data_IF_517214656034
#
_entry.id   IF_517214656034
#
_cell.length_a   1.000
_cell.length_b   1.000
_cell.length_c   1.000
_cell.angle_alpha   90.00
_cell.angle_beta   90.00
_cell.angle_gamma   90.00
#
_symmetry.space_group_name_H-M   'P 1'
#
loop_
_entity.id
_entity.type
_entity.pdbx_description
1 polymer ?
#
# COMPACT_ATOMS: atom_id res chain seq x y z
N UNK A 1 -62.83 -24.16 -29.29
CA UNK A 1 -62.98 -23.57 -28.18
C UNK A 1 -61.57 -22.82 -27.59
N UNK A 2 -61.46 -21.80 -28.34
CA UNK A 2 -61.60 -20.51 -27.58
C UNK A 2 -61.20 -20.72 -25.70
N UNK A 3 -60.15 -19.83 -25.41
CA UNK A 3 -59.33 -19.62 -24.71
C UNK A 3 -58.97 -18.13 -24.75
N UNK A 4 -59.41 -16.80 -24.72
CA UNK A 4 -59.30 -15.94 -25.06
C UNK A 4 -58.02 -14.98 -24.80
N UNK A 5 -56.97 -14.36 -25.61
CA UNK A 5 -56.52 -13.50 -25.43
C UNK A 5 -56.49 -12.35 -24.93
N UNK A 6 -55.78 -11.75 -23.94
CA UNK A 6 -55.90 -10.59 -23.30
C UNK A 6 -54.67 -9.65 -24.63
N UNK A 7 -55.42 -7.99 -24.57
CA UNK A 7 -54.61 -7.26 -25.25
C UNK A 7 -53.71 -6.27 -25.08
N UNK A 8 -52.58 -6.28 -25.40
CA UNK A 8 -51.65 -5.27 -25.83
C UNK A 8 -51.80 -3.66 -25.75
N UNK A 9 -51.42 -3.35 -24.26
CA UNK A 9 -51.41 -1.74 -24.65
C UNK A 9 -50.45 -0.82 -24.81
N UNK A 10 -50.20 0.08 -25.73
CA UNK A 10 -49.35 0.69 -26.68
C UNK A 10 -49.25 1.75 -25.39
N UNK A 11 -47.76 2.51 -25.53
CA UNK A 11 -47.44 3.40 -24.55
C UNK A 11 -47.18 4.38 -25.81
N UNK A 12 -46.82 5.87 -25.13
CA UNK A 12 -46.94 6.63 -25.99
C UNK A 12 -45.78 7.39 -26.54
N UNK A 13 -45.82 7.69 -27.87
CA UNK A 13 -44.61 8.34 -28.68
C UNK A 13 -43.87 9.79 -28.07
N UNK A 14 -42.84 10.09 -27.67
CA UNK A 14 -42.79 11.19 -27.14
C UNK A 14 -41.49 11.83 -28.50
N UNK A 15 -41.79 13.03 -28.47
CA UNK A 15 -41.48 13.95 -29.84
C UNK A 15 -40.18 14.52 -29.32
N UNK A 16 -39.31 14.49 -29.83
CA UNK A 16 -37.61 15.26 -29.47
C UNK A 16 -37.79 16.61 -30.18
N UNK A 17 -37.57 17.83 -29.18
CA UNK A 17 -37.15 18.98 -29.42
C UNK A 17 -35.44 19.31 -28.80
N UNK A 18 -34.75 19.66 -29.81
CA UNK A 18 -33.14 19.76 -29.43
C UNK A 18 -32.89 21.43 -29.35
N UNK A 19 -32.91 22.12 -27.73
CA UNK A 19 -32.67 23.15 -27.41
C UNK A 19 -30.46 23.23 -27.35
N UNK A 20 -30.41 24.07 -27.50
CA UNK A 20 -28.92 24.49 -27.42
C UNK A 20 -28.62 25.56 -26.13
N UNK A 21 -27.85 25.07 -25.35
CA UNK A 21 -27.23 26.00 -24.35
C UNK A 21 -25.32 26.55 -24.36
N UNK A 22 -25.26 27.20 -24.48
CA UNK A 22 -23.46 28.07 -24.37
C UNK A 22 -23.23 27.62 -23.05
N UNK A 23 -22.02 27.03 -22.87
CA UNK A 23 -21.43 26.91 -21.75
C UNK A 23 -20.41 28.33 -21.05
N UNK A 24 -20.59 28.82 -20.05
CA UNK A 24 -19.73 29.63 -19.14
C UNK A 24 -18.67 28.88 -18.34
N UNK A 25 -17.43 29.47 -18.84
CA UNK A 25 -15.83 28.93 -17.83
C UNK A 25 -15.62 28.85 -16.77
N UNK A 26 -15.16 27.59 -16.38
CA UNK A 26 -15.06 27.75 -14.65
C UNK A 26 -13.97 28.66 -14.03
N UNK A 27 -14.01 29.02 -13.09
CA UNK A 27 -13.17 29.81 -12.23
C UNK A 27 -11.95 29.42 -11.30
N UNK A 28 -10.58 29.63 -11.31
CA UNK A 28 -9.42 29.01 -10.83
C UNK A 28 -9.69 29.52 -9.39
N UNK A 29 -9.40 29.30 -8.51
CA UNK A 29 -8.86 29.81 -7.10
C UNK A 29 -7.56 29.01 -6.74
N UNK A 30 -6.41 29.90 -6.91
CA UNK A 30 -5.66 29.96 -6.65
C UNK A 30 -5.25 30.74 -4.74
N UNK A 31 -4.84 29.71 -3.97
CA UNK A 31 -4.32 30.43 -2.58
C UNK A 31 -3.11 31.36 -2.87
N UNK A 32 -3.47 32.53 -2.68
CA UNK A 32 -2.37 33.48 -2.50
C UNK A 32 -1.49 33.29 -1.11
N UNK A 33 -0.62 33.09 -0.51
CA UNK A 33 0.20 33.20 0.47
C UNK A 33 0.84 34.81 0.36
N UNK A 34 0.42 36.04 0.72
CA UNK A 34 1.32 36.76 1.00
C UNK A 34 2.11 37.14 2.83
N UNK A 35 3.13 36.96 2.06
CA UNK A 35 4.18 36.91 3.74
C UNK A 35 4.16 38.29 4.17
N UNK A 36 3.79 38.59 5.38
CA UNK A 36 3.95 39.58 6.37
C UNK A 36 5.02 39.22 6.93
N UNK A 37 6.29 40.15 7.34
CA UNK A 37 6.89 40.60 8.26
C UNK A 37 6.07 40.77 9.72
N UNK A 38 6.58 39.72 11.21
CA UNK A 38 5.80 40.60 11.96
C UNK A 38 5.07 39.43 12.36
N UNK A 39 5.30 37.80 12.16
CA UNK A 39 5.85 37.13 13.55
C UNK A 39 4.82 36.53 14.09
N UNK A 40 3.33 36.87 13.79
CA UNK A 40 2.37 36.84 14.71
C UNK A 40 0.93 35.87 13.66
N UNK A 41 1.18 34.05 13.40
CA UNK A 41 0.12 33.77 12.79
C UNK A 41 -1.29 33.39 13.56
N UNK A 42 -2.37 33.78 13.10
CA UNK A 42 -3.37 33.44 13.08
C UNK A 42 -4.44 33.05 11.49
N UNK A 43 -4.37 32.16 10.68
CA UNK A 43 -5.49 31.95 9.34
C UNK A 43 -7.08 32.97 9.65
N UNK A 44 -7.02 33.99 8.81
CA UNK A 44 -8.38 34.26 8.66
C UNK A 44 -8.60 33.56 7.32
N UNK A 45 -9.74 32.85 7.07
CA UNK A 45 -10.20 33.29 5.49
C UNK A 45 -10.84 34.37 4.78
N UNK A 46 -10.29 35.50 3.97
CA UNK A 46 -11.41 35.87 3.54
C UNK A 46 -12.07 35.80 2.30
N UNK A 47 -12.94 35.91 2.11
CA UNK A 47 -14.35 35.81 0.85
C UNK A 47 -13.97 37.02 0.12
N UNK A 48 -13.80 37.25 -1.16
CA UNK A 48 -13.93 38.67 -1.40
C UNK A 48 -15.07 38.66 -2.64
N UNK A 49 -16.46 38.78 -2.08
CA UNK A 49 -17.19 39.63 -3.59
C UNK A 49 -17.13 40.66 -3.88
N UNK A 50 -16.88 40.84 -5.04
CA UNK A 50 -17.12 41.84 -6.48
C UNK A 50 -18.36 42.34 -5.83
N UNK A 51 -18.78 43.85 -5.76
CA UNK A 51 -19.93 44.67 -5.52
C UNK A 51 -21.23 44.24 -6.38
N UNK A 52 -22.26 44.17 -5.33
CA UNK A 52 -23.35 45.01 -5.47
C UNK A 52 -23.54 44.49 -3.47
N UNK A 53 -23.83 45.92 -2.94
CA UNK A 53 -24.93 45.97 -1.37
C UNK A 53 -26.08 45.51 -1.64
N UNK A 54 -26.58 44.35 -0.91
CA UNK A 54 -27.98 44.39 -0.57
C UNK A 54 -28.11 43.03 0.49
N UNK A 55 -28.28 43.28 1.60
CA UNK A 55 -28.27 41.94 2.89
C UNK A 55 -29.74 41.38 2.54
N UNK A 56 -29.26 40.06 2.61
CA UNK A 56 -30.07 38.81 2.55
C UNK A 56 -29.33 37.57 2.82
N UNK A 57 -30.64 37.12 3.75
CA UNK A 57 -30.68 36.13 4.38
C UNK A 57 -30.65 34.31 3.94
N UNK A 58 -30.30 33.75 4.69
CA UNK A 58 -29.12 32.05 4.45
C UNK A 58 -30.91 31.01 4.26
N UNK A 59 -31.07 30.44 3.35
CA UNK A 59 -31.43 29.25 3.35
C UNK A 59 -31.49 27.99 2.24
N UNK A 60 -31.93 27.06 2.81
CA UNK A 60 -30.82 25.46 2.31
C UNK A 60 -31.27 24.95 1.06
N UNK A 61 -30.39 23.59 0.22
CA UNK A 61 -30.84 22.59 -0.12
C UNK A 61 -30.16 22.68 -1.94
N UNK A 62 -29.52 21.76 -2.67
CA UNK A 62 -29.30 20.37 -2.00
C UNK A 62 -28.84 19.66 -3.27
N UNK A 63 -27.50 18.82 -3.61
CA UNK A 63 -27.26 17.85 -4.17
C UNK A 63 -26.92 17.46 -5.60
N UNK A 64 -26.21 16.74 -6.40
CA UNK A 64 -25.12 16.40 -7.62
C UNK A 64 -26.38 15.36 -8.67
N UNK A 65 -25.58 15.06 -9.42
CA UNK A 65 -24.80 14.35 -10.21
C UNK A 65 -24.02 14.74 -11.94
N UNK A 66 -22.48 14.17 -11.94
CA UNK A 66 -21.93 14.31 -13.31
C UNK A 66 -22.63 13.31 -14.58
N UNK A 67 -22.33 13.10 -15.88
CA UNK A 67 -20.49 13.20 -16.04
C UNK A 67 -20.19 13.77 -17.58
N UNK A 68 -19.02 14.07 -17.54
CA UNK A 68 -17.81 13.96 -18.44
C UNK A 68 -18.41 14.65 -19.52
N UNK A 69 -17.21 14.78 -20.90
CA UNK A 69 -15.67 14.69 -21.31
C UNK A 69 -14.72 15.90 -21.91
N UNK A 70 -13.68 15.13 -21.76
CA UNK A 70 -12.51 15.79 -23.26
C UNK A 70 -12.12 17.26 -23.63
N UNK A 71 -10.74 16.82 -24.10
CA UNK A 71 -9.53 17.56 -23.94
C UNK A 71 -9.59 18.49 -25.57
N UNK A 72 -9.20 19.48 -25.57
CA UNK A 72 -8.59 19.85 -27.10
C UNK A 72 -7.26 20.90 -26.60
N UNK A 73 -5.96 20.00 -28.13
CA UNK A 73 -4.78 19.95 -28.54
C UNK A 73 -5.01 21.64 -28.80
N UNK A 74 -3.78 22.61 -29.02
CA UNK A 74 -3.41 23.67 -29.70
C UNK A 74 -2.48 24.17 -29.92
N UNK A 75 -1.86 23.87 -31.73
CA UNK A 75 -0.62 24.06 -32.01
C UNK A 75 -0.44 25.65 -32.10
N UNK A 76 0.12 26.09 -31.64
CA UNK A 76 1.10 27.21 -33.04
C UNK A 76 1.21 28.73 -32.63
N UNK A 77 2.14 29.12 -32.80
CA UNK A 77 2.53 30.59 -32.68
C UNK A 77 2.37 31.70 -31.41
N UNK A 78 3.10 32.94 -31.10
CA UNK A 78 4.10 33.14 -32.11
C UNK A 78 5.54 33.97 -31.20
N UNK A 79 6.41 33.71 -31.58
CA UNK A 79 7.59 34.20 -30.44
C UNK A 79 8.00 35.74 -31.05
N UNK A 80 7.65 36.39 -30.12
CA UNK A 80 8.31 37.88 -30.04
C UNK A 80 9.33 38.10 -28.76
N UNK A 81 10.59 38.34 -29.03
CA UNK A 81 12.10 37.61 -28.50
C UNK A 81 12.01 39.19 -27.76
N UNK A 82 12.07 39.35 -26.56
CA UNK A 82 12.93 40.28 -25.28
C UNK A 82 13.50 39.37 -24.25
N UNK A 83 14.73 39.85 -24.38
CA UNK A 83 15.60 38.75 -23.44
C UNK A 83 15.59 38.34 -22.43
N UNK A 84 16.38 36.93 -21.57
CA UNK A 84 16.31 36.38 -20.79
C UNK A 84 16.11 37.20 -19.80
N UNK A 85 14.84 37.50 -18.32
CA UNK A 85 15.61 37.55 -16.96
C UNK A 85 16.27 36.24 -16.63
N UNK A 86 17.50 36.37 -16.52
CA UNK A 86 18.26 36.05 -15.54
C UNK A 86 18.65 36.18 -14.69
N UNK A 87 17.48 35.35 -13.81
CA UNK A 87 17.56 35.42 -12.44
C UNK A 87 19.06 34.66 -12.31
N UNK A 88 19.93 35.76 -11.56
CA UNK A 88 21.38 35.41 -10.73
C UNK A 88 20.70 34.65 -9.91
N UNK A 89 21.41 33.10 -10.13
CA UNK A 89 20.89 32.27 -8.85
C UNK A 89 22.15 33.19 -7.64
N UNK A 90 21.19 33.58 -6.63
CA UNK A 90 21.94 34.10 -5.26
C UNK A 90 22.42 32.41 -4.96
N UNK A 91 23.51 32.17 -4.76
CA UNK A 91 24.61 30.98 -4.09
C UNK A 91 24.62 31.89 -3.48
N UNK A 92 23.63 31.92 -2.02
CA UNK A 92 24.10 31.66 -0.70
C UNK A 92 24.83 30.51 -0.17
N UNK A 93 26.05 30.70 -0.43
CA UNK A 93 27.45 30.11 0.12
C UNK A 93 27.02 30.29 1.86
N UNK A 94 26.82 29.11 2.34
CA UNK A 94 27.00 29.10 3.85
C UNK A 94 28.68 29.58 3.77
N UNK A 95 28.72 30.14 5.25
CA UNK A 95 30.23 30.20 5.42
C UNK A 95 31.16 29.49 5.31
N UNK A 96 30.83 28.09 5.50
CA UNK A 96 31.41 26.68 4.98
C UNK A 96 31.80 26.37 3.53
N UNK A 97 31.39 27.03 2.85
CA UNK A 97 31.50 26.63 1.61
C UNK A 97 30.31 25.16 0.69
N UNK A 98 29.86 24.21 2.13
CA UNK A 98 29.12 23.74 1.06
C UNK A 98 28.20 24.15 0.68
N UNK A 99 27.72 23.53 -0.25
CA UNK A 99 26.16 23.30 -1.00
C UNK A 99 24.99 22.78 0.07
N UNK A 100 24.01 23.38 -0.09
CA UNK A 100 23.09 22.88 0.78
C UNK A 100 22.63 21.23 0.14
N UNK A 101 22.42 20.48 0.98
CA UNK A 101 22.33 18.76 0.73
C UNK A 101 21.27 18.87 0.23
N UNK A 102 20.87 18.03 -1.05
CA UNK A 102 19.66 18.20 -1.31
C UNK A 102 18.98 17.38 -0.10
N UNK A 103 17.62 17.90 0.20
CA UNK A 103 16.37 17.10 0.73
C UNK A 103 16.59 15.42 0.13
N UNK A 104 17.27 14.81 1.31
CA UNK A 104 17.23 13.28 0.74
C UNK A 104 15.68 13.07 1.27
N UNK A 105 15.35 12.56 0.19
CA UNK A 105 13.64 11.70 0.30
C UNK A 105 13.93 11.32 1.59
N UNK A 106 12.56 10.44 1.94
CA UNK A 106 12.41 10.37 3.45
C UNK A 106 12.87 8.35 3.31
N UNK A 107 14.13 8.23 4.04
CA UNK A 107 14.36 6.84 3.53
C UNK A 107 14.01 5.73 4.00
N UNK A 108 12.79 5.62 4.76
CA UNK A 108 12.13 5.07 5.43
C UNK A 108 10.36 4.89 4.43
N UNK A 109 10.14 5.48 3.17
CA UNK A 109 9.62 5.88 1.96
C UNK A 109 9.46 4.16 1.86
N UNK A 110 8.12 3.53 2.12
CA UNK A 110 8.05 2.74 0.72
C UNK A 110 7.69 2.23 -0.03
N UNK A 111 8.26 1.95 -0.95
CA UNK A 111 7.80 1.65 -2.33
C UNK A 111 7.29 0.55 -3.11
N UNK A 112 7.00 -0.66 -2.10
CA UNK A 112 5.80 -1.44 -2.24
C UNK A 112 4.44 -1.87 -0.89
N UNK A 113 3.90 -2.59 -1.35
CA UNK A 113 3.03 -3.30 -0.56
C UNK A 113 2.46 -4.28 -0.73
N UNK A 114 2.74 -5.14 -0.24
CA UNK A 114 2.70 -6.97 -0.66
C UNK A 114 1.53 -7.52 0.19
N UNK A 115 0.75 -6.83 1.19
CA UNK A 115 0.09 -7.34 1.71
C UNK A 115 -1.51 -6.63 1.86
N UNK A 116 -2.17 -7.26 0.47
CA UNK A 116 -3.68 -5.83 0.83
C UNK A 116 -4.46 -7.29 -0.16
N UNK A 117 -5.71 -7.25 0.74
CA UNK A 117 -7.08 -7.60 0.25
C UNK A 117 -7.91 -6.97 -0.60
N UNK A 118 -8.76 -7.46 -1.00
CA UNK A 118 -9.81 -7.14 -2.20
C UNK A 118 -11.40 -7.72 -1.81
N UNK A 119 -12.43 -7.32 -2.53
CA UNK A 119 -13.70 -7.35 -2.06
C UNK A 119 -13.74 -9.42 -1.97
N UNK A 120 -12.98 -10.07 -2.91
CA UNK A 120 -12.71 -11.54 -2.76
C UNK A 120 -12.53 -12.33 -1.45
N UNK A 121 -11.60 -11.50 -0.86
CA UNK A 121 -11.54 -12.09 1.08
C UNK A 121 -12.90 -11.85 1.83
N UNK A 122 -13.99 -11.36 0.92
CA UNK A 122 -15.03 -11.76 2.12
C UNK A 122 -15.62 -10.60 3.22
N UNK A 123 -14.27 -9.99 3.42
CA UNK A 123 -14.09 -9.00 4.56
C UNK A 123 -13.27 -7.84 4.24
N UNK A 124 -13.19 -7.73 3.29
CA UNK A 124 -12.06 -6.47 2.76
C UNK A 124 -13.19 -5.72 1.50
N UNK A 125 -13.29 -4.57 1.64
CA UNK A 125 -14.72 -3.94 1.15
C UNK A 125 -13.94 -2.93 -0.26
N UNK A 126 -12.60 -3.39 -0.46
CA UNK A 126 -11.82 -2.63 -2.14
C UNK A 126 -11.90 -3.37 -3.38
N UNK A 127 -12.55 -2.88 -4.78
CA UNK A 127 -12.03 -3.67 -5.66
C UNK A 127 -10.56 -3.97 -5.68
N UNK A 128 -10.05 -4.92 -6.61
CA UNK A 128 -8.66 -4.74 -6.98
C UNK A 128 -8.06 -3.40 -8.16
N UNK A 129 -9.35 -2.93 -8.60
CA UNK A 129 -8.89 -1.66 -9.76
C UNK A 129 -8.75 -0.59 -8.29
N UNK A 130 -9.56 -0.69 -7.37
CA UNK A 130 -9.19 0.64 -6.73
C UNK A 130 -8.31 0.41 -5.51
N UNK A 131 -7.93 -0.54 -5.30
CA UNK A 131 -6.34 -0.53 -4.53
C UNK A 131 -4.71 -0.32 -5.18
N UNK A 132 -5.39 -0.69 -7.09
CA UNK A 132 -4.21 -0.25 -7.64
C UNK A 132 -4.14 1.18 -7.83
N UNK A 133 -5.41 2.08 -8.21
CA UNK A 133 -5.36 3.13 -7.91
C UNK A 133 -4.52 4.36 -6.56
N UNK A 134 -4.91 3.47 -5.46
CA UNK A 134 -4.80 4.23 -4.35
C UNK A 134 -3.20 3.85 -3.84
N UNK A 135 -2.58 2.80 -4.44
CA UNK A 135 -1.14 2.58 -4.59
C UNK A 135 -0.47 3.27 -5.60
N UNK A 136 -1.25 3.81 -6.73
CA UNK A 136 -0.46 4.57 -7.52
C UNK A 136 -0.72 6.11 -7.47
N UNK A 137 -1.82 6.39 -6.46
CA UNK A 137 -2.38 7.93 -6.25
C UNK A 137 -0.52 8.13 -4.78
N UNK A 138 -0.39 6.63 -4.14
CA UNK A 138 0.54 7.04 -3.35
C UNK A 138 2.05 7.40 -3.46
N UNK A 139 2.28 6.68 -5.13
CA UNK A 139 3.51 6.41 -5.85
C UNK A 139 4.02 5.41 -4.94
N UNK A 140 3.50 4.12 -5.21
CA UNK A 140 4.39 2.80 -4.70
C UNK A 140 4.82 2.26 -6.65
N UNK A 141 5.34 1.57 -6.52
CA UNK A 141 5.98 1.12 -7.89
C UNK A 141 5.56 -0.49 -7.83
N UNK A 142 5.06 -0.79 -6.55
CA UNK A 142 4.55 -1.97 -6.90
C UNK A 142 3.71 -2.52 -5.86
N UNK A 143 2.51 -3.20 -6.09
CA UNK A 143 1.09 -3.88 -5.43
C UNK A 143 1.06 -5.29 -5.44
N UNK A 144 1.02 -6.15 -4.44
CA UNK A 144 0.42 -6.97 -4.28
C UNK A 144 -0.82 -7.21 -3.94
N UNK A 145 -1.80 -8.40 -4.68
CA UNK A 145 -2.96 -8.86 -4.39
C UNK A 145 -2.24 -10.35 -3.44
N UNK A 146 -3.04 -10.02 -2.08
CA UNK A 146 -2.92 -11.36 -1.43
C UNK A 146 -3.91 -11.86 -0.24
N UNK A 147 -4.96 -11.81 -1.46
CA UNK A 147 -6.67 -12.17 -0.92
C UNK A 147 -6.48 -13.39 -0.19
N UNK A 148 -7.39 -13.64 0.92
CA UNK A 148 -7.20 -14.99 1.77
C UNK A 148 -7.51 -16.21 1.22
N UNK A 149 -6.41 -17.46 1.52
CA UNK A 149 -7.07 -18.78 1.32
C UNK A 149 -8.08 -19.68 1.76
N UNK A 150 -8.98 -20.46 0.61
CA UNK A 150 -9.68 -20.65 1.12
C UNK A 150 -10.76 -21.33 2.51
N UNK A 151 -9.55 -21.57 3.72
CA UNK A 151 -10.08 -22.30 4.93
C UNK A 151 -10.41 -21.44 5.75
N UNK A 152 -10.30 -19.68 5.37
CA UNK A 152 -10.80 -18.28 5.74
C UNK A 152 -12.52 -18.41 5.78
N UNK A 153 -13.30 -18.65 6.54
CA UNK A 153 -14.56 -18.35 6.38
C UNK A 153 -15.05 -16.83 6.01
N UNK A 154 -15.58 -17.47 4.19
CA UNK A 154 -16.29 -16.15 3.44
C UNK A 154 -15.45 -15.80 3.11
N UNK A 155 -14.38 -16.15 2.49
CA UNK A 155 -13.62 -15.95 1.04
C UNK A 155 -13.61 -16.54 0.38
N UNK A 156 -12.92 -16.20 -1.16
CA UNK A 156 -12.67 -16.72 -2.29
C UNK A 156 -12.37 -18.27 -2.78
N UNK A 157 -12.79 -18.91 -3.38
CA UNK A 157 -12.59 -20.22 -3.87
C UNK A 157 -11.07 -20.20 -4.34
N UNK A 158 -9.82 -20.98 -4.59
CA UNK A 158 -8.64 -21.52 -4.77
C UNK A 158 -8.69 -21.20 -6.35
N UNK A 159 -10.10 -21.15 -7.66
CA UNK A 159 -10.30 -20.77 -8.60
C UNK A 159 -9.86 -18.94 -8.98
N UNK A 160 -10.17 -18.40 -7.57
CA UNK A 160 -9.62 -16.80 -7.93
C UNK A 160 -7.97 -16.99 -8.45
N UNK A 161 -7.01 -17.43 -7.61
CA UNK A 161 -5.82 -17.17 -7.61
C UNK A 161 -4.90 -17.75 -9.25
N UNK A 162 -6.36 -18.83 -9.60
CA UNK A 162 -5.36 -19.67 -10.71
C UNK A 162 -6.02 -18.51 -11.84
N UNK A 163 -7.42 -17.61 -11.86
CA UNK A 163 -7.40 -17.01 -12.86
C UNK A 163 -6.47 -15.21 -13.15
N UNK A 164 -5.78 -14.84 -12.03
CA UNK A 164 -4.85 -14.63 -11.91
C UNK A 164 -3.89 -13.92 -13.28
N UNK A 165 -3.80 -15.33 -14.06
CA UNK A 165 -3.53 -15.14 -15.64
C UNK A 165 -4.07 -13.90 -16.12
N UNK A 166 -5.62 -13.53 -16.10
CA UNK A 166 -5.95 -12.33 -16.73
C UNK A 166 -5.22 -10.65 -16.51
N UNK A 167 -4.79 -10.35 -14.99
CA UNK A 167 -4.39 -9.66 -14.50
C UNK A 167 -2.83 -9.26 -15.06
N UNK A 168 -2.79 -8.13 -15.99
CA UNK A 168 -1.67 -7.55 -16.62
C UNK A 168 -0.28 -7.13 -15.61
N UNK A 169 0.92 -7.53 -15.78
CA UNK A 169 1.66 -7.60 -15.15
C UNK A 169 2.14 -6.11 -14.50
N UNK A 170 1.54 -4.70 -15.30
CA UNK A 170 1.63 -3.30 -15.05
C UNK A 170 0.56 -2.93 -14.96
N UNK A 171 -0.17 -1.83 -14.13
CA UNK A 171 -1.58 -0.91 -14.25
C UNK A 171 -1.20 0.27 -13.85
N UNK A 172 -1.47 1.69 -14.45
CA UNK A 172 -1.49 2.44 -14.02
C UNK A 172 0.41 2.90 -13.55
N UNK A 173 1.58 2.71 -14.09
CA UNK A 173 2.21 2.55 -13.85
C UNK A 173 2.97 1.44 -12.53
N UNK A 174 2.13 0.91 -11.96
CA UNK A 174 2.66 -0.34 -10.70
C UNK A 174 2.66 -1.29 -11.40
N UNK A 175 4.01 -2.32 -10.71
CA UNK A 175 3.88 -3.21 -11.14
C UNK A 175 2.50 -4.30 -10.08
N UNK A 176 1.86 -5.13 -10.63
CA UNK A 176 1.58 -5.73 -9.80
C UNK A 176 1.39 -7.74 -9.88
N UNK A 177 1.84 -7.83 -8.69
CA UNK A 177 2.20 -9.13 -7.28
C UNK A 177 1.06 -9.69 -7.32
N UNK A 178 1.25 -11.29 -8.27
CA UNK A 178 0.32 -11.93 -7.46
C UNK A 178 0.58 -12.96 -6.73
N UNK A 179 -0.30 -12.85 -5.39
CA UNK A 179 0.04 -13.61 -4.29
C UNK A 179 -1.15 -14.25 -3.35
N UNK A 180 -0.76 -14.71 -2.30
CA UNK A 180 -2.20 -15.09 -1.02
C UNK A 180 -1.24 -15.13 -0.24
N UNK A 181 -2.25 -14.60 0.57
CA UNK A 181 -2.29 -15.25 2.27
C UNK A 181 -2.76 -16.40 2.45
N UNK A 182 -1.69 -17.63 2.53
CA UNK A 182 -2.18 -18.91 2.68
C UNK A 182 -2.36 -18.96 4.21
N UNK A 183 -3.37 -19.70 4.64
CA UNK A 183 -3.76 -20.41 5.86
C UNK A 183 -2.76 -20.96 6.75
N UNK A 184 -2.47 -20.63 7.50
CA UNK A 184 -1.28 -21.94 8.82
C UNK A 184 -2.57 -23.16 9.51
N UNK A 185 -2.73 -24.00 9.00
CA UNK A 185 -3.62 -25.23 9.50
C UNK A 185 -3.20 -26.12 10.57
N UNK A 186 -2.17 -26.28 11.23
CA UNK A 186 -1.58 -27.21 11.97
C UNK A 186 -0.33 -26.57 12.90
N UNK A 187 -0.36 -27.04 13.76
CA UNK A 187 1.38 -26.67 14.68
C UNK A 187 2.72 -27.46 13.62
N UNK A 188 2.29 -28.18 13.02
CA UNK A 188 3.34 -28.71 12.30
C UNK A 188 3.79 -27.73 10.59
N UNK A 189 2.54 -26.55 10.86
CA UNK A 189 3.00 -25.58 9.39
C UNK A 189 2.69 -25.87 8.46
N UNK A 190 1.41 -26.75 8.21
CA UNK A 190 0.41 -27.41 6.97
C UNK A 190 -0.16 -26.16 6.48
N UNK A 191 -0.39 -25.43 5.35
CA UNK A 191 -1.51 -24.76 4.68
C UNK A 191 -2.34 -25.35 4.12
N UNK A 192 -3.49 -24.20 3.95
CA UNK A 192 -4.49 -24.61 3.37
C UNK A 192 -4.39 -24.92 1.50
N UNK A 193 -3.10 -24.78 1.40
CA UNK A 193 -3.43 -24.78 -0.14
C UNK A 193 -2.20 -25.57 -0.56
N UNK A 194 -1.79 -26.38 -1.92
CA UNK A 194 -1.06 -26.74 -2.30
C UNK A 194 -0.55 -26.10 -3.50
N UNK A 195 1.12 -26.95 -4.02
CA UNK A 195 1.54 -26.40 -5.23
C UNK A 195 0.80 -26.16 -6.41
N UNK A 196 -0.74 -26.88 -6.79
CA UNK A 196 -1.38 -26.58 -7.69
C UNK A 196 -1.79 -25.12 -7.72
N UNK A 197 -2.10 -24.49 -6.88
CA UNK A 197 -1.83 -23.39 -6.30
C UNK A 197 -0.87 -21.85 -6.43
N UNK A 198 -0.29 -22.82 -5.01
CA UNK A 198 1.17 -21.79 -4.88
C UNK A 198 2.11 -21.92 -6.29
N UNK A 199 2.47 -22.71 -6.89
CA UNK A 199 3.29 -22.63 -8.04
C UNK A 199 2.88 -21.77 -9.43
N UNK A 200 1.81 -21.33 -9.54
CA UNK A 200 1.19 -19.75 -10.16
C UNK A 200 1.55 -19.15 -9.66
N UNK A 201 1.83 -18.68 -8.13
CA UNK A 201 1.78 -17.55 -8.09
C UNK A 201 3.38 -17.00 -7.74
N UNK A 202 3.37 -15.70 -7.58
CA UNK A 202 4.77 -15.11 -7.34
C UNK A 202 5.47 -15.05 -5.54
N UNK A 203 4.37 -15.07 -5.19
CA UNK A 203 4.55 -15.41 -3.76
C UNK A 203 3.47 -15.92 -2.80
N UNK A 204 3.80 -16.40 -1.52
CA UNK A 204 2.75 -16.32 -0.67
C UNK A 204 2.84 -15.72 0.87
N UNK A 205 2.39 -15.30 1.16
CA UNK A 205 2.21 -14.86 2.99
C UNK A 205 1.58 -16.39 3.64
N UNK A 206 2.30 -16.85 4.69
CA UNK A 206 1.52 -17.35 5.66
C UNK A 206 1.37 -16.88 7.25
N UNK A 207 0.33 -17.41 7.52
CA UNK A 207 -0.13 -16.07 8.68
C UNK A 207 -0.90 -17.51 9.50
N UNK A 208 -1.05 -17.07 11.02
CA UNK A 208 -1.93 -17.83 11.97
C UNK A 208 -3.18 -16.79 12.38
N UNK A 209 -4.39 -17.89 11.85
CA UNK A 209 -5.60 -16.84 11.81
C UNK A 209 -6.50 -17.63 12.96
N UNK A 210 -7.01 -16.83 13.56
CA UNK A 210 -8.07 -17.48 14.87
C UNK A 210 -9.17 -18.70 14.10
N UNK A 211 -9.61 -18.39 12.89
CA UNK A 211 -10.37 -19.22 12.32
C UNK A 211 -10.30 -20.52 12.01
N UNK A 212 -8.92 -20.39 11.24
CA UNK A 212 -7.90 -21.50 10.51
C UNK A 212 -7.11 -22.36 11.68
N UNK A 213 -6.84 -21.83 12.82
CA UNK A 213 -5.65 -22.56 13.42
C UNK A 213 -5.94 -22.53 14.89
N UNK A 214 -6.24 -23.04 16.37
CA UNK A 214 -6.32 -22.40 17.28
C UNK A 214 -5.25 -21.58 18.11
N UNK A 215 -5.11 -21.44 18.91
CA UNK A 215 -4.20 -20.45 19.76
C UNK A 215 -3.35 -21.65 20.70
N UNK A 216 -2.11 -21.93 20.15
CA UNK A 216 -1.25 -22.76 20.52
C UNK A 216 -0.03 -22.28 21.89
N UNK A 217 0.19 -22.68 22.36
CA UNK A 217 1.80 -22.16 23.40
C UNK A 217 2.76 -21.68 22.57
N UNK A 218 3.85 -21.54 23.07
CA UNK A 218 4.82 -20.80 22.26
C UNK A 218 5.46 -21.67 21.32
N UNK A 219 5.59 -22.62 21.69
CA UNK A 219 6.69 -23.98 21.36
C UNK A 219 6.06 -24.38 19.84
N UNK A 220 4.35 -24.63 20.14
CA UNK A 220 3.23 -25.10 18.91
C UNK A 220 3.30 -23.56 17.72
N UNK A 221 3.01 -22.50 18.34
CA UNK A 221 2.93 -21.47 17.21
C UNK A 221 4.48 -21.19 16.24
N UNK A 222 5.56 -20.89 17.06
CA UNK A 222 6.82 -21.14 16.68
C UNK A 222 7.15 -22.48 15.56
N UNK A 223 6.96 -23.19 16.03
CA UNK A 223 7.40 -24.82 15.28
C UNK A 223 6.01 -24.45 13.91
N UNK A 224 5.17 -23.87 13.75
CA UNK A 224 4.18 -23.86 13.15
C UNK A 224 4.52 -23.04 11.51
N UNK A 225 5.33 -21.32 12.35
CA UNK A 225 5.59 -20.48 11.23
C UNK A 225 6.79 -21.32 10.47
N UNK A 226 7.94 -21.79 11.36
CA UNK A 226 8.77 -22.46 11.08
C UNK A 226 8.86 -23.64 9.92
N UNK A 227 7.75 -24.33 10.10
CA UNK A 227 7.50 -25.35 9.42
C UNK A 227 6.56 -24.68 7.96
N UNK A 228 5.87 -23.54 7.92
CA UNK A 228 5.46 -23.00 7.07
C UNK A 228 6.82 -22.38 6.21
N UNK A 229 7.81 -21.96 6.89
CA UNK A 229 9.21 -21.62 6.05
C UNK A 229 9.66 -22.46 4.99
N UNK A 230 9.42 -23.61 5.88
CA UNK A 230 9.92 -24.92 4.54
C UNK A 230 9.31 -24.89 3.37
N UNK A 231 8.06 -24.29 2.85
CA UNK A 231 7.53 -24.37 1.50
C UNK A 231 8.33 -22.89 0.83
N UNK A 232 8.13 -23.90 -0.33
CA UNK A 232 9.76 -23.01 -0.86
C UNK A 232 8.67 -21.65 -1.64
N UNK A 233 7.41 -21.82 -1.97
CA UNK A 233 6.71 -20.69 -2.19
C UNK A 233 6.63 -19.74 -1.13
N UNK A 234 6.69 -20.06 0.21
CA UNK A 234 6.38 -19.23 1.20
C UNK A 234 7.00 -18.09 1.25
N UNK A 235 7.37 -16.63 1.17
CA UNK A 235 8.03 -15.66 0.91
C UNK A 235 7.81 -14.71 2.26
N UNK A 236 7.19 -14.48 2.70
CA UNK A 236 6.47 -14.03 3.96
C UNK A 236 5.80 -14.94 5.23
N UNK A 237 6.23 -14.28 6.13
CA UNK A 237 5.39 -14.35 7.88
C UNK A 237 4.14 -13.55 7.93
N UNK A 238 3.32 -13.12 7.41
CA UNK A 238 1.98 -12.27 8.31
C UNK A 238 1.78 -12.02 9.45
N UNK A 239 1.79 -10.82 10.26
CA UNK A 239 1.61 -10.52 11.21
C UNK A 239 2.04 -11.18 12.11
N UNK A 240 3.24 -11.47 12.70
CA UNK A 240 3.95 -12.75 13.44
C UNK A 240 3.87 -12.03 14.87
N UNK A 241 3.25 -10.76 15.28
CA UNK A 241 3.25 -10.09 16.02
C UNK A 241 1.92 -9.69 17.37
N UNK A 242 1.16 -11.02 17.19
CA UNK A 242 -0.20 -11.01 18.47
C UNK A 242 -0.04 -12.05 19.15
N UNK A 243 -0.18 -11.86 20.52
CA UNK A 243 0.32 -12.39 22.12
C UNK A 243 -1.10 -13.17 21.98
N UNK A 244 -1.96 -13.48 21.44
CA UNK A 244 -2.70 -14.83 21.53
C UNK A 244 -2.13 -16.29 20.49
N UNK A 245 -1.35 -16.10 20.01
CA UNK A 245 -0.25 -16.74 19.14
C UNK A 245 1.23 -16.40 19.76
N UNK A 246 1.66 -16.35 21.38
CA UNK A 246 3.27 -16.57 21.33
C UNK A 246 3.86 -17.36 20.97
N UNK A 247 5.03 -16.41 20.79
CA UNK A 247 6.24 -17.12 20.09
C UNK A 247 8.05 -16.95 20.18
N UNK A 248 8.52 -17.34 20.31
CA UNK A 248 9.82 -17.31 20.80
C UNK A 248 10.69 -16.94 19.42
N UNK A 249 10.74 -15.62 19.33
CA UNK A 249 11.24 -14.31 18.37
C UNK A 249 12.38 -14.67 18.12
N UNK A 250 13.53 -15.66 18.81
CA UNK A 250 14.80 -16.01 18.55
C UNK A 250 15.17 -17.14 17.52
N UNK A 251 14.17 -17.85 17.25
CA UNK A 251 14.33 -19.48 17.02
C UNK A 251 13.43 -18.57 15.61
N UNK A 252 12.41 -18.16 15.52
CA UNK A 252 11.49 -17.40 14.49
C UNK A 252 12.48 -16.97 13.60
N UNK A 253 13.18 -15.95 13.98
CA UNK A 253 13.81 -14.78 13.04
C UNK A 253 14.95 -15.46 12.20
N UNK A 254 15.63 -16.73 13.21
CA UNK A 254 16.69 -17.23 12.46
C UNK A 254 16.00 -18.12 12.03
N UNK A 255 15.16 -18.91 11.99
CA UNK A 255 14.53 -19.89 10.89
C UNK A 255 14.21 -19.08 9.49
N UNK A 256 13.84 -17.84 9.56
CA UNK A 256 13.70 -16.63 8.54
C UNK A 256 14.68 -16.15 7.67
N UNK A 257 15.42 -16.29 8.63
CA UNK A 257 17.04 -15.50 7.67
C UNK A 257 17.80 -17.30 7.09
N UNK A 258 17.26 -18.45 7.81
CA UNK A 258 17.76 -19.86 6.33
C UNK A 258 17.16 -20.09 5.90
N UNK A 259 15.83 -19.84 6.03
CA UNK A 259 14.88 -20.40 4.89
C UNK A 259 14.64 -19.31 3.89
N UNK A 260 15.33 -17.81 3.93
CA UNK A 260 15.15 -16.45 3.65
C UNK A 260 13.77 -16.26 3.05
N UNK A 261 12.93 -16.28 3.96
CA UNK A 261 11.61 -15.87 4.36
C UNK A 261 11.63 -14.48 5.01
N UNK A 262 11.05 -13.40 4.09
CA UNK A 262 10.49 -12.36 5.72
C UNK A 262 9.57 -12.30 6.28
N UNK A 263 10.21 -11.39 7.59
CA UNK A 263 8.86 -11.55 8.79
C UNK A 263 8.38 -9.60 8.36
N UNK A 264 6.58 -9.70 8.78
CA UNK A 264 6.27 -8.36 8.46
C UNK A 264 6.28 -8.04 9.46
N UNK A 265 5.78 -6.42 9.55
CA UNK A 265 5.88 -5.34 10.76
C UNK A 265 4.65 -5.46 10.03
N UNK A 266 3.37 -5.31 11.03
CA UNK A 266 2.01 -5.16 10.15
C UNK A 266 1.31 -3.53 10.90
N UNK A 267 1.00 -3.02 9.93
CA UNK A 267 0.38 -1.37 10.53
C UNK A 267 -1.02 -1.85 10.66
N UNK A 268 -1.68 -2.69 10.54
CA UNK A 268 -3.22 -2.76 11.09
C UNK A 268 -2.81 -3.62 12.67
N UNK A 269 -2.40 -4.44 12.18
CA UNK A 269 -1.57 -5.14 14.37
C UNK A 269 -1.96 -4.02 15.38
N UNK A 270 -1.02 -2.76 14.59
CA UNK A 270 -1.00 -1.10 15.33
C UNK A 270 -2.18 -0.74 15.47
N UNK A 271 -3.18 -1.13 14.66
CA UNK A 271 -4.36 0.03 14.91
C UNK A 271 -4.87 -0.13 16.13
N UNK A 272 -5.18 1.03 17.33
CA UNK A 272 -6.22 0.31 18.34
C UNK A 272 -7.50 -0.13 18.14
N UNK A 273 -8.22 -0.13 16.95
CA UNK A 273 -9.03 -1.20 16.55
C UNK A 273 -8.93 -2.26 16.34
N UNK A 274 -7.85 -2.97 16.04
CA UNK A 274 -7.16 -4.22 16.12
C UNK A 274 -7.66 -5.48 16.72
N UNK A 275 -8.20 -6.27 16.39
CA UNK A 275 -8.19 -7.40 17.24
C UNK A 275 -6.64 -8.33 18.14
N UNK A 276 -5.71 -8.10 17.75
CA UNK A 276 -4.40 -8.58 17.65
C UNK A 276 -4.25 -7.88 18.70
N UNK A 277 -3.40 -8.63 19.57
CA UNK A 277 -3.15 -8.12 21.26
C UNK A 277 -1.89 -8.22 21.19
N UNK A 278 -1.45 -6.43 21.86
CA UNK A 278 0.35 -6.06 21.78
C UNK A 278 0.99 -5.91 20.69
N UNK A 279 0.44 -5.80 19.84
CA UNK A 279 1.22 -5.97 18.44
C UNK A 279 2.22 -5.00 18.58
N UNK A 280 2.61 -3.89 19.06
CA UNK A 280 3.73 -2.76 19.15
C UNK A 280 4.64 -3.76 19.74
N UNK A 281 4.23 -4.07 21.63
CA UNK A 281 4.99 -4.77 22.29
C UNK A 281 6.06 -6.01 21.47
N UNK A 282 5.07 -6.92 20.72
CA UNK A 282 5.70 -8.08 19.86
C UNK A 282 6.70 -7.73 18.80
N UNK A 283 6.18 -7.08 18.05
CA UNK A 283 6.84 -6.10 16.81
C UNK A 283 8.45 -5.43 17.76
N UNK A 284 8.90 -4.83 18.73
CA UNK A 284 9.42 -4.23 19.09
C UNK A 284 10.78 -5.50 19.62
N UNK A 285 10.14 -6.73 19.89
CA UNK A 285 10.94 -7.98 20.21
C UNK A 285 11.41 -8.38 19.57
N UNK A 286 10.57 -8.95 18.50
CA UNK A 286 10.97 -9.09 16.95
C UNK A 286 11.97 -8.48 16.20
N UNK A 287 12.31 -6.92 16.11
CA UNK A 287 13.06 -6.16 15.63
C UNK A 287 14.08 -6.07 16.36
N UNK A 288 14.04 -6.03 17.42
CA UNK A 288 15.40 -5.82 18.42
C UNK A 288 16.26 -7.31 17.96
N UNK A 289 15.57 -8.21 17.54
CA UNK A 289 15.98 -9.55 17.31
C UNK A 289 16.55 -9.61 16.10
N UNK A 290 15.97 -9.00 14.68
CA UNK A 290 16.17 -9.08 14.00
C UNK A 290 17.77 -8.22 13.47
N UNK A 291 17.61 -6.85 14.38
CA UNK A 291 18.39 -5.85 14.53
C UNK A 291 19.88 -6.89 14.43
N UNK A 292 19.77 -7.85 16.20
CA UNK A 292 21.00 -8.57 15.75
C UNK A 292 21.66 -9.73 15.30
N UNK A 293 20.92 -9.96 14.35
CA UNK A 293 20.75 -11.06 13.17
C UNK A 293 21.01 -10.77 12.02
N UNK A 294 20.94 -9.27 12.13
CA UNK A 294 20.94 -8.34 10.30
C UNK A 294 20.02 -9.26 9.51
N UNK A 295 18.88 -9.66 9.74
CA UNK A 295 17.44 -10.14 9.36
C UNK A 295 16.62 -8.75 8.64
N UNK A 296 16.50 -8.91 7.50
CA UNK A 296 15.42 -7.60 6.80
C UNK A 296 13.99 -7.95 7.48
N UNK A 297 13.44 -7.08 7.38
CA UNK A 297 11.99 -6.97 7.71
C UNK A 297 10.99 -6.13 6.36
N UNK A 298 9.55 -7.24 6.52
CA UNK A 298 8.66 -6.50 5.35
C UNK A 298 7.54 -5.84 6.05
N UNK A 299 7.24 -4.17 5.81
CA UNK A 299 5.96 -3.43 6.15
C UNK A 299 4.85 -4.11 5.58
N UNK A 300 3.85 -4.60 5.88
CA UNK A 300 2.34 -4.51 5.04
C UNK A 300 1.68 -3.51 6.11
N UNK A 301 0.61 -3.14 4.85
CA UNK A 301 -0.23 -2.34 5.40
C UNK A 301 -1.85 -3.35 6.25
N UNK A 302 -1.93 -4.56 5.19
CA UNK A 302 -2.80 -5.25 5.61
C UNK A 302 -3.76 -4.82 5.18
N UNK A 303 -3.98 -4.00 3.87
CA UNK A 303 -5.39 -3.05 3.81
C UNK A 303 -6.38 -4.17 3.46
N UNK A 304 -7.40 -3.94 4.35
CA UNK A 304 -8.77 -4.47 3.85
C UNK A 304 -9.95 -3.30 2.82
N UNK A 305 -9.90 -2.22 2.85
CA UNK A 305 -10.08 -1.19 2.18
C UNK A 305 -8.68 0.07 1.60
N UNK A 306 -9.51 0.27 -0.06
CA UNK A 306 -8.04 0.69 -0.49
C UNK A 306 -7.82 2.16 0.06
N UNK A 307 -7.74 2.89 0.75
CA UNK A 307 -7.31 4.04 1.80
C UNK A 307 -6.38 3.51 2.51
N UNK A 308 -6.24 2.50 2.82
CA UNK A 308 -5.24 1.64 3.89
C UNK A 308 -4.06 1.29 2.98
N UNK A 309 -4.31 1.08 1.61
CA UNK A 309 -3.35 0.38 0.62
C UNK A 309 -1.99 1.36 0.89
N UNK A 310 -1.11 0.96 1.32
CA UNK A 310 0.67 1.50 1.34
C UNK A 310 0.49 2.50 2.46
N UNK A 311 -0.79 2.15 3.15
CA UNK A 311 -0.83 3.45 4.66
C UNK A 311 0.63 2.28 5.67
N UNK A 312 1.95 3.18 6.35
CA UNK A 312 2.65 2.00 6.96
C UNK A 312 3.26 3.34 8.01
N UNK A 313 2.35 3.62 7.60
CA UNK A 313 3.04 5.41 9.13
C UNK A 313 3.24 4.88 10.36
N UNK A 314 2.54 4.01 11.22
CA UNK A 314 2.79 3.24 12.03
C UNK A 314 3.92 1.99 12.78
N UNK A 315 3.98 1.45 11.33
CA UNK A 315 5.50 0.86 11.07
C UNK A 315 6.08 1.42 11.25
N UNK A 316 6.54 2.48 10.20
CA UNK A 316 7.34 3.28 10.39
C UNK A 316 7.65 4.70 11.34
N UNK A 317 6.75 4.77 12.48
CA UNK A 317 6.96 5.53 13.27
C UNK A 317 7.62 4.71 14.44
N UNK A 318 7.44 3.23 14.95
CA UNK A 318 8.31 2.12 15.56
C UNK A 318 9.63 2.39 14.83
N UNK A 319 9.79 1.85 13.62
CA UNK A 319 11.48 1.44 13.33
C UNK A 319 12.18 2.98 14.03
N UNK A 320 10.99 4.41 13.21
CA UNK A 320 11.99 5.82 13.70
C UNK A 320 12.57 5.52 14.99
N UNK A 321 11.48 5.13 15.86
CA UNK A 321 11.60 5.68 17.43
C UNK A 321 12.85 4.54 18.01
N UNK A 322 12.84 3.17 17.58
CA UNK A 322 14.29 2.13 17.84
C UNK A 322 15.07 2.61 16.36
N UNK A 323 15.68 3.64 16.35
CA UNK A 323 16.23 3.68 15.17
C UNK A 323 16.91 2.55 14.77
N UNK A 324 15.52 1.71 13.79
CA UNK A 324 15.91 0.73 12.86
C UNK A 324 16.68 0.93 11.61
N UNK A 325 17.40 0.02 11.41
CA UNK A 325 18.11 0.10 10.05
C UNK A 325 17.93 0.08 9.27
N UNK A 326 17.35 1.38 8.23
CA UNK A 326 16.33 1.51 6.62
C UNK A 326 17.27 0.29 5.88
N UNK A 327 18.54 -0.07 5.98
CA UNK A 327 18.83 -0.88 4.74
C UNK A 327 18.15 -2.70 5.12
N UNK A 328 17.50 -2.46 6.22
CA UNK A 328 17.15 -3.92 6.97
C UNK A 328 15.29 -3.53 6.43
N UNK A 329 14.89 -2.97 5.97
CA UNK A 329 13.58 -2.72 5.94
C UNK A 329 13.32 -2.76 4.08
N UNK A 330 12.81 -4.13 3.58
CA UNK A 330 12.48 -4.53 2.39
C UNK A 330 12.28 -3.56 1.66
N UNK A 331 10.91 -2.89 2.14
CA UNK A 331 10.05 -1.54 1.34
C UNK A 331 11.32 -0.47 0.70
N UNK A 332 12.01 -0.43 1.09
CA UNK A 332 12.41 1.33 0.60
C UNK A 332 13.21 1.33 0.01
N UNK A 333 13.24 -0.24 -0.95
CA UNK A 333 13.99 -0.34 -1.95
C UNK A 333 13.68 -1.38 -3.39
N UNK A 334 13.96 -1.06 -4.66
CA UNK A 334 13.83 -2.21 -5.53
C UNK A 334 14.29 -3.50 -5.21
N UNK A 335 15.53 -3.21 -4.78
CA UNK A 335 16.04 -4.62 -4.38
C UNK A 335 15.79 -5.47 -3.54
N UNK A 336 14.65 -5.38 -2.39
CA UNK A 336 13.93 -5.62 -1.30
C UNK A 336 12.72 -6.95 -1.75
N UNK A 337 11.96 -5.91 -3.31
CA UNK A 337 10.83 -6.69 -3.69
C UNK A 337 11.70 -7.92 -4.22
N UNK A 338 12.90 -7.71 -5.13
CA UNK A 338 13.67 -8.91 -5.90
C UNK A 338 13.89 -9.71 -4.80
N UNK A 339 14.44 -9.47 -3.54
CA UNK A 339 14.63 -10.65 -2.36
C UNK A 339 13.76 -11.05 -2.13
N UNK A 340 12.49 -10.33 -1.98
CA UNK A 340 11.18 -11.39 -1.85
C UNK A 340 11.06 -12.26 -2.52
N UNK A 341 10.72 -11.77 -4.03
CA UNK A 341 10.42 -12.32 -5.13
C UNK A 341 11.01 -13.54 -5.58
N UNK A 342 12.73 -13.66 -5.16
CA UNK A 342 13.72 -14.55 -5.34
C UNK A 342 12.61 -15.97 -5.42
N UNK A 343 13.03 -17.07 -6.35
CA UNK A 343 12.86 -18.36 -5.68
C UNK A 343 14.26 -18.84 -5.31
N UNK A 344 13.84 -19.81 -4.20
CA UNK A 344 14.80 -20.31 -3.28
C UNK A 344 15.54 -21.26 -4.35
N UNK A 345 16.07 -21.32 -5.34
CA UNK A 345 17.42 -22.38 -6.00
C UNK A 345 17.96 -21.61 -6.99
N UNK A 346 17.93 -20.25 -7.23
CA UNK A 346 19.16 -19.58 -8.10
C UNK A 346 20.43 -19.61 -7.46
N UNK A 347 21.18 -19.81 -7.13
CA UNK A 347 22.34 -19.42 -7.02
C UNK A 347 22.93 -17.98 -6.83
N UNK A 348 22.93 -16.90 -5.36
CA UNK A 348 24.27 -16.17 -5.63
C UNK A 348 23.30 -14.28 -5.35
N UNK A 349 22.76 -14.08 -4.98
CA UNK A 349 22.60 -13.11 -4.23
C UNK A 349 22.97 -12.87 -2.94
N UNK A 350 23.98 -12.26 -2.04
CA UNK A 350 24.15 -11.87 -0.84
C UNK A 350 23.48 -10.87 -0.57
N UNK A 351 22.86 -10.32 0.84
CA UNK A 351 22.39 -9.63 0.75
C UNK A 351 23.20 -8.75 0.57
N UNK A 352 22.26 -7.05 0.50
CA UNK A 352 23.33 -5.91 0.11
C UNK A 352 23.82 -5.41 1.51
N UNK A 353 25.14 -6.28 1.62
CA UNK A 353 25.84 -5.63 2.77
C UNK A 353 26.76 -4.28 2.20
N UNK A 354 26.40 -3.49 2.61
CA UNK A 354 26.95 -1.51 2.92
C UNK A 354 28.74 -1.73 3.08
N UNK A 355 29.40 -1.71 1.95
CA UNK A 355 30.91 -1.92 2.52
C UNK A 355 31.58 -0.73 3.50
N UNK A 356 31.86 -1.80 4.75
CA UNK A 356 32.52 -1.24 5.54
C UNK A 356 33.68 -1.25 5.53
N UNK A 357 34.36 0.45 5.47
CA UNK A 357 35.61 0.41 5.48
C UNK A 357 36.24 -0.18 6.30
N UNK A 358 37.40 -1.29 5.86
CA UNK A 358 38.42 -1.18 6.96
C UNK A 358 39.33 -0.43 7.23
N UNK A 359 39.73 0.17 8.26
CA UNK A 359 40.90 0.92 8.64
C UNK A 359 41.87 0.18 9.42
N UNK A 360 42.64 -0.16 8.07
CA UNK A 360 44.02 -0.95 8.56
C UNK A 360 45.07 0.30 8.70
N UNK A 361 45.35 0.13 10.17
CA UNK A 361 46.47 0.70 10.66
C UNK A 361 47.61 -0.04 10.59
N UNK A 362 48.74 0.32 9.81
CA UNK A 362 50.31 -0.72 10.28
C UNK A 362 50.87 -0.13 11.79
#
# INVERSE_FOLDING_TARGET
MNSPSLPMAMGPTIVSRTYSMVPLLPWCFLPVYCGSKDGKKHPRIYQKSADSGERHRCSRIGAFPFPRPFVPIVQGAVWTGERPWCTKERKDRTESGRLPEKPQGDPMKPLFDLHTHTIASGHAYSSLKENIEAAAERGLTALGISDHAPAMPGTCHSFHFGNYKVIRESLLGIRIVKGIEANILDFDGSLDVGEDVLGKLEYAIASLHPPCIPFGTMEQNTRALIGAMANPYVKIIGHPDDDRYPLDYEEVVLAAQREKVALEINNSSFCPGSGRQNGVKNARIMLEVCRRHDVPVVLGSDAHIWYDVGEMSRCRALLREMNFPPELVLNCSPEGLDFILKRNGGGGAALPVSGGVSAGEK
#
